data_IF_837887068499
#
_entry.id   IF_837887068499
#
_cell.length_a   1.000
_cell.length_b   1.000
_cell.length_c   1.000
_cell.angle_alpha   90.00
_cell.angle_beta   90.00
_cell.angle_gamma   90.00
#
_symmetry.space_group_name_H-M   'P 1'
#
loop_
_entity.id
_entity.type
_entity.pdbx_description
1 polymer ?
#
# COMPACT_ATOMS: atom_id res chain seq x y z
N UNK A 1 9.74 -26.98 -6.05
CA UNK A 1 8.46 -25.95 -5.73
C UNK A 1 8.06 -25.73 -4.46
N UNK A 2 7.98 -24.54 -3.89
CA UNK A 2 7.68 -24.26 -2.36
C UNK A 2 6.15 -24.70 -2.43
N UNK A 3 5.70 -25.67 -1.20
CA UNK A 3 4.88 -26.52 -0.98
C UNK A 3 3.29 -25.13 -0.85
N UNK A 4 2.43 -25.52 -0.87
CA UNK A 4 1.12 -24.24 -0.90
C UNK A 4 0.86 -24.18 1.00
N UNK A 5 1.13 -22.69 1.03
CA UNK A 5 0.77 -22.49 3.18
C UNK A 5 -0.56 -22.42 3.30
N UNK A 6 -0.87 -23.43 4.53
CA UNK A 6 -2.40 -23.88 4.88
C UNK A 6 -2.10 -23.36 6.31
N UNK A 7 -2.97 -22.04 6.14
CA UNK A 7 -2.98 -21.78 7.88
C UNK A 7 -4.39 -21.97 8.62
N UNK A 8 -3.91 -22.09 10.21
CA UNK A 8 -5.20 -22.78 10.55
C UNK A 8 -6.24 -21.77 10.77
N UNK A 9 -7.53 -22.12 11.16
CA UNK A 9 -8.56 -21.33 11.76
C UNK A 9 -8.00 -20.26 12.98
N UNK A 10 -6.99 -20.38 13.68
CA UNK A 10 -6.45 -19.79 14.85
C UNK A 10 -5.82 -18.60 14.48
N UNK A 11 -4.83 -19.07 13.24
CA UNK A 11 -3.95 -17.90 12.59
C UNK A 11 -4.73 -16.65 12.25
N UNK A 12 -5.80 -17.11 11.20
CA UNK A 12 -6.58 -16.35 10.72
C UNK A 12 -7.61 -15.18 11.31
N UNK A 13 -8.10 -15.96 12.73
CA UNK A 13 -8.71 -14.95 13.92
C UNK A 13 -7.49 -14.04 14.31
N UNK A 14 -6.27 -14.63 14.21
CA UNK A 14 -5.28 -13.96 15.19
C UNK A 14 -5.06 -12.23 13.50
N UNK A 15 -4.64 -12.82 12.41
CA UNK A 15 -4.67 -11.80 11.44
C UNK A 15 -6.05 -10.84 11.29
N UNK A 16 -7.16 -11.48 11.30
CA UNK A 16 -8.23 -10.28 11.75
C UNK A 16 -8.02 -9.67 12.90
N UNK A 17 -7.68 -9.76 13.72
CA UNK A 17 -7.25 -9.16 15.16
C UNK A 17 -6.17 -7.70 14.87
N UNK A 18 -5.15 -8.37 14.19
CA UNK A 18 -3.85 -7.71 13.43
C UNK A 18 -4.37 -6.13 13.09
N UNK A 19 -5.28 -6.62 11.91
CA UNK A 19 -5.44 -6.17 11.10
C UNK A 19 -6.59 -4.75 11.65
N UNK A 20 -7.63 -4.93 12.68
CA UNK A 20 -7.98 -3.78 13.43
C UNK A 20 -7.30 -3.14 14.17
N UNK A 21 -6.45 -3.68 14.24
CA UNK A 21 -5.12 -3.03 15.28
C UNK A 21 -4.34 -2.28 14.41
N UNK A 22 -4.15 -2.40 13.48
CA UNK A 22 -3.37 -1.89 12.03
C UNK A 22 -4.19 -0.74 11.84
N UNK A 23 -5.55 -0.85 11.41
CA UNK A 23 -6.66 0.23 10.98
C UNK A 23 -6.07 1.13 12.06
N UNK A 24 -6.71 1.06 13.71
CA UNK A 24 -6.88 1.80 14.62
C UNK A 24 -5.61 2.86 14.80
N UNK A 25 -4.51 2.10 14.33
CA UNK A 25 -2.74 2.79 14.73
C UNK A 25 -2.61 3.15 13.38
N UNK A 26 -2.39 3.07 12.18
CA UNK A 26 -2.07 3.84 11.67
C UNK A 26 -3.14 5.04 11.36
N UNK A 27 -4.68 4.57 11.02
CA UNK A 27 -5.29 6.35 11.12
C UNK A 27 -5.04 7.14 12.39
N UNK A 28 -4.82 6.76 13.63
CA UNK A 28 -4.78 7.56 14.59
C UNK A 28 -3.02 8.33 14.72
N UNK A 29 -2.12 7.70 13.71
CA UNK A 29 -0.99 7.93 13.51
C UNK A 29 -0.74 8.79 12.17
N UNK A 30 -1.29 9.02 11.25
CA UNK A 30 -1.45 9.18 9.79
C UNK A 30 -0.07 8.91 9.33
N UNK A 31 0.05 7.40 9.36
CA UNK A 31 1.30 6.66 8.86
C UNK A 31 0.95 5.51 7.84
N UNK A 32 -0.08 6.01 7.17
CA UNK A 32 -0.59 5.30 6.25
C UNK A 32 0.37 5.25 4.99
N UNK A 33 0.89 6.28 4.78
CA UNK A 33 2.29 6.71 3.59
C UNK A 33 3.30 5.41 4.12
N UNK A 34 3.80 5.79 5.47
CA UNK A 34 5.03 4.88 6.05
C UNK A 34 4.74 3.49 5.62
N UNK A 35 3.98 2.86 5.96
CA UNK A 35 3.52 1.85 6.05
C UNK A 35 2.95 0.79 4.71
N UNK A 36 2.64 1.74 3.66
CA UNK A 36 2.43 1.27 2.81
C UNK A 36 4.13 1.13 1.30
N UNK A 37 4.79 2.17 1.92
CA UNK A 37 6.42 1.76 1.86
C UNK A 37 6.78 0.51 2.40
N UNK A 38 7.06 0.47 3.56
CA UNK A 38 7.30 -0.56 4.56
C UNK A 38 7.10 -1.66 3.97
N UNK A 39 5.76 -2.08 3.21
CA UNK A 39 5.08 -3.52 2.79
C UNK A 39 5.75 -3.55 1.05
N UNK A 40 5.79 -2.11 0.24
CA UNK A 40 7.04 -2.26 -0.76
C UNK A 40 8.20 -2.60 -0.59
N UNK A 41 9.11 -2.13 0.45
CA UNK A 41 10.27 -2.60 0.57
C UNK A 41 11.01 -3.67 0.73
N UNK A 42 10.06 -4.24 1.80
CA UNK A 42 10.08 -5.98 2.30
C UNK A 42 10.34 -6.92 1.14
N UNK A 43 8.77 -6.48 0.22
CA UNK A 43 8.35 -7.01 -1.02
C UNK A 43 9.12 -6.98 -2.04
N UNK A 44 9.56 -5.61 -2.38
CA UNK A 44 10.61 -5.28 -3.62
C UNK A 44 12.15 -5.87 -3.69
N UNK A 45 12.08 -6.51 -2.73
CA UNK A 45 13.63 -7.68 -3.06
C UNK A 45 13.77 -8.60 -3.55
N UNK A 46 12.54 -9.00 -4.40
CA UNK A 46 12.62 -10.64 -4.54
C UNK A 46 13.44 -10.67 -5.81
N UNK A 47 14.06 -11.98 -6.24
CA UNK A 47 14.54 -11.97 -7.74
C UNK A 47 13.86 -13.33 -7.76
N UNK A 48 12.89 -13.32 -9.05
CA UNK A 48 12.09 -14.38 -9.29
C UNK A 48 13.22 -15.58 -10.10
N UNK A 49 14.86 -15.01 -10.38
CA UNK A 49 15.54 -16.45 -11.24
C UNK A 49 16.31 -17.02 -9.64
N UNK A 50 16.53 -16.22 -8.44
CA UNK A 50 17.58 -16.86 -7.63
C UNK A 50 16.10 -17.07 -6.14
N UNK A 51 15.10 -17.15 -6.46
CA UNK A 51 13.92 -16.71 -5.46
C UNK A 51 14.69 -16.04 -4.28
N UNK A 52 15.06 -15.23 -3.84
CA UNK A 52 15.69 -14.74 -2.66
C UNK A 52 15.06 -13.49 -2.24
N UNK A 53 15.08 -12.63 -1.52
CA UNK A 53 14.15 -11.78 -0.98
C UNK A 53 12.79 -11.95 -0.97
N UNK A 54 12.09 -10.77 -1.34
CA UNK A 54 10.75 -10.77 -1.11
C UNK A 54 9.77 -10.41 0.35
N UNK A 55 8.52 -10.17 0.30
CA UNK A 55 7.92 -10.33 1.49
C UNK A 55 8.01 -11.10 2.38
N UNK A 56 9.10 -11.01 3.01
CA UNK A 56 9.26 -12.31 4.16
C UNK A 56 9.89 -11.72 5.60
N UNK A 57 9.70 -10.49 5.68
CA UNK A 57 9.29 -9.73 7.01
C UNK A 57 11.26 -9.82 7.35
N UNK A 58 12.35 -10.05 6.55
CA UNK A 58 13.73 -9.43 7.04
C UNK A 58 14.27 -8.38 6.86
N UNK A 59 12.98 -7.34 6.46
CA UNK A 59 12.71 -5.89 6.46
C UNK A 59 13.32 -5.42 7.68
N UNK A 60 12.63 -6.14 9.21
CA UNK A 60 13.33 -5.86 10.19
C UNK A 60 14.55 -6.36 10.93
N UNK A 61 15.27 -6.74 10.12
CA UNK A 61 16.84 -6.95 10.32
C UNK A 61 17.75 -5.64 10.52
N UNK A 62 18.18 -5.19 11.08
CA UNK A 62 19.48 -4.72 11.22
C UNK A 62 20.22 -4.00 10.25
N UNK A 63 20.41 -5.39 9.49
CA UNK A 63 21.50 -4.85 8.26
C UNK A 63 20.72 -4.75 7.20
N UNK A 64 19.17 -5.03 7.29
CA UNK A 64 18.00 -4.47 5.90
C UNK A 64 17.85 -3.09 6.08
N UNK A 65 17.31 -3.07 7.16
CA UNK A 65 16.64 -1.94 7.67
C UNK A 65 17.57 -0.69 7.73
N UNK A 66 18.83 -0.93 7.52
CA UNK A 66 20.08 -0.13 8.06
C UNK A 66 20.48 0.42 6.03
N UNK A 67 20.28 0.04 5.12
CA UNK A 67 20.21 -0.04 3.66
C UNK A 67 19.58 1.40 3.32
N UNK A 68 20.49 2.23 2.54
CA UNK A 68 20.12 3.71 2.15
C UNK A 68 18.74 3.89 1.84
N UNK A 69 18.27 3.06 0.64
CA UNK A 69 16.91 2.88 0.09
C UNK A 69 15.94 2.48 1.34
N UNK A 70 16.16 2.12 2.58
CA UNK A 70 15.24 1.66 3.59
C UNK A 70 14.99 2.97 4.96
N UNK A 71 16.02 3.77 4.67
CA UNK A 71 16.33 5.11 5.66
C UNK A 71 15.04 5.44 5.86
N UNK A 72 14.60 5.68 7.13
CA UNK A 72 13.60 5.98 7.77
C UNK A 72 12.12 4.61 8.57
N UNK A 73 12.56 3.64 7.82
CA UNK A 73 11.72 2.50 7.66
C UNK A 73 11.66 1.54 9.11
N UNK A 74 13.03 1.98 9.65
CA UNK A 74 12.54 1.24 11.54
C UNK A 74 11.57 2.02 12.49
N UNK A 75 11.31 3.20 12.18
CA UNK A 75 9.90 4.06 12.93
C UNK A 75 9.06 3.00 12.09
N UNK A 76 8.60 3.00 11.42
CA UNK A 76 6.96 1.87 10.75
C UNK A 76 7.34 0.27 11.17
N UNK A 77 8.97 -0.08 11.29
CA UNK A 77 8.67 -1.28 12.05
C UNK A 77 8.86 -1.18 13.58
N UNK A 78 9.13 0.24 14.49
CA UNK A 78 8.81 0.13 15.39
C UNK A 78 7.02 -0.30 15.81
N UNK A 79 6.59 0.57 15.14
CA UNK A 79 4.87 0.68 14.91
C UNK A 79 4.28 -0.45 14.58
N UNK A 80 5.33 -1.58 14.23
CA UNK A 80 4.19 -2.90 13.66
C UNK A 80 4.73 -3.55 15.21
N UNK A 81 6.10 -3.43 16.14
CA UNK A 81 5.93 -4.08 17.20
C UNK A 81 5.32 -3.80 17.71
N UNK A 82 4.00 -2.65 18.24
CA UNK A 82 3.25 -2.55 19.40
C UNK A 82 1.69 -3.33 19.00
N UNK A 83 1.71 -3.63 17.66
CA UNK A 83 0.62 -4.09 17.23
C UNK A 83 1.34 -6.29 17.43
N UNK A 84 2.09 -6.33 16.99
CA UNK A 84 3.00 -7.68 17.08
C UNK A 84 3.34 -8.23 18.53
N UNK A 85 3.11 -7.40 19.56
CA UNK A 85 3.29 -7.54 20.80
C UNK A 85 2.02 -8.40 21.23
N UNK A 86 1.00 -7.31 20.48
CA UNK A 86 -0.54 -7.92 21.13
C UNK A 86 -1.18 -9.06 20.13
N UNK A 87 -0.22 -9.75 19.25
CA UNK A 87 -0.54 -10.95 18.21
C UNK A 87 0.58 -11.59 18.25
N UNK A 88 1.04 -11.96 19.12
CA UNK A 88 2.32 -13.06 19.14
C UNK A 88 2.55 -13.98 17.89
N UNK A 89 0.90 -14.45 17.76
CA UNK A 89 1.44 -15.93 16.18
C UNK A 89 1.58 -15.44 14.98
N UNK A 90 1.06 -13.95 14.63
CA UNK A 90 1.10 -13.22 13.83
C UNK A 90 2.49 -13.48 12.79
N UNK A 91 3.15 -13.47 11.80
CA UNK A 91 4.23 -13.22 11.45
C UNK A 91 4.90 -12.32 11.29
N UNK A 92 6.03 -11.30 11.12
CA UNK A 92 6.33 -10.48 10.89
C UNK A 92 6.13 -10.19 8.63
N UNK A 93 5.94 -11.14 8.35
CA UNK A 93 6.18 -11.43 7.08
C UNK A 93 4.55 -10.70 6.41
N UNK A 94 3.90 -11.36 7.53
CA UNK A 94 2.31 -11.21 7.04
C UNK A 94 1.64 -9.80 7.79
N UNK A 95 2.20 -9.55 8.76
CA UNK A 95 2.17 -8.01 9.60
C UNK A 95 2.28 -6.83 8.62
N UNK A 96 3.74 -7.10 8.43
CA UNK A 96 4.31 -5.78 7.27
C UNK A 96 3.01 -5.81 5.97
N UNK A 97 2.48 -6.44 5.30
CA UNK A 97 2.04 -7.01 4.10
C UNK A 97 0.63 -6.91 4.31
N UNK A 98 0.13 -7.07 5.40
CA UNK A 98 -0.71 -6.52 6.10
C UNK A 98 -0.79 -5.29 6.42
N UNK A 99 -0.63 -4.33 7.29
CA UNK A 99 -0.10 -3.40 7.33
C UNK A 99 -0.06 -1.96 5.66
N UNK A 100 0.23 -2.79 4.51
CA UNK A 100 0.52 -1.82 3.41
C UNK A 100 -0.84 -2.22 3.00
N UNK A 101 -1.92 -3.29 2.92
CA UNK A 101 -3.18 -3.56 3.03
C UNK A 101 -4.19 -2.66 3.08
N UNK A 102 -3.93 -2.41 4.70
CA UNK A 102 -4.85 -1.59 5.32
C UNK A 102 -3.87 -0.06 5.46
N UNK A 103 -3.03 0.18 5.01
CA UNK A 103 -2.48 1.85 4.36
C UNK A 103 -3.42 2.15 3.85
N UNK A 104 -3.63 1.46 2.14
CA UNK A 104 -4.45 1.42 1.42
C UNK A 104 -5.96 1.38 1.57
N UNK A 105 -6.47 0.58 2.51
CA UNK A 105 -7.71 0.77 2.25
C UNK A 105 -8.45 1.97 3.66
N UNK A 106 -7.49 2.30 4.56
CA UNK A 106 -7.75 3.48 5.43
C UNK A 106 -7.44 4.80 4.67
N UNK A 107 -6.92 4.98 3.91
CA UNK A 107 -6.99 6.18 3.14
C UNK A 107 -7.82 6.25 1.72
N UNK A 108 -8.84 5.35 1.68
CA UNK A 108 -9.76 5.08 0.49
C UNK A 108 -9.60 4.51 -0.79
N UNK A 109 -8.44 4.02 -0.83
CA UNK A 109 -8.11 3.38 -1.76
C UNK A 109 -8.69 1.50 -2.27
N UNK A 110 -8.49 1.03 -3.29
CA UNK A 110 -8.97 -0.37 -3.44
C UNK A 110 -9.09 -1.07 -2.41
N UNK A 111 -9.82 -2.26 -2.06
CA UNK A 111 -9.61 -3.62 -1.91
C UNK A 111 -8.82 -4.35 -2.45
N UNK A 112 -7.60 -4.62 -1.80
CA UNK A 112 -6.72 -5.60 -1.67
C UNK A 112 -6.74 -6.96 -1.22
N UNK A 113 -6.87 -8.30 -2.06
CA UNK A 113 -7.39 -9.73 -1.65
C UNK A 113 -5.96 -9.82 -0.56
N UNK A 114 -5.86 -10.13 0.74
CA UNK A 114 -4.87 -10.45 1.33
C UNK A 114 -4.93 -12.13 1.80
N UNK A 115 -3.72 -12.74 1.74
CA UNK A 115 -3.81 -14.18 2.01
C UNK A 115 -2.78 -14.42 2.75
N UNK A 116 -2.90 -14.67 3.81
CA UNK A 116 -2.00 -15.08 4.88
C UNK A 116 -1.27 -16.01 4.80
N UNK A 117 0.28 -16.73 5.40
CA UNK A 117 0.83 -17.67 5.53
C UNK A 117 1.95 -17.67 4.86
N UNK A 118 2.93 -15.95 4.87
CA UNK A 118 4.03 -16.05 5.00
C UNK A 118 5.00 -16.22 5.95
N UNK A 119 6.14 -16.67 5.42
CA UNK A 119 7.11 -17.39 7.18
C UNK A 119 8.37 -15.83 6.73
N UNK A 120 8.53 -15.76 8.11
CA UNK A 120 10.10 -14.82 8.38
C UNK A 120 11.04 -15.47 8.01
N UNK A 121 11.98 -14.63 7.59
CA UNK A 121 13.83 -14.82 7.05
C UNK A 121 14.11 -14.44 8.16
N UNK A 122 15.30 -14.84 8.49
CA UNK A 122 16.46 -14.40 8.82
C UNK A 122 18.09 -13.82 8.39
N UNK A 123 17.31 -14.02 6.83
CA UNK A 123 18.58 -13.79 6.00
C UNK A 123 18.11 -12.26 5.11
N UNK A 124 18.60 -11.27 5.17
CA UNK A 124 18.51 -10.18 4.10
C UNK A 124 18.88 -10.10 3.14
N UNK A 125 18.06 -9.90 1.86
CA UNK A 125 18.99 -9.75 0.91
C UNK A 125 19.94 -9.04 0.69
N UNK A 126 20.91 -9.00 -0.21
CA UNK A 126 21.20 -7.22 -0.63
C UNK A 126 21.46 -6.29 -0.71
N UNK A 127 21.77 -5.26 -0.59
CA UNK A 127 21.39 -4.00 -0.35
C UNK A 127 21.67 -3.86 -2.34
N UNK A 128 20.66 -3.32 -2.93
CA UNK A 128 20.63 -2.14 -4.40
C UNK A 128 19.63 -3.21 -5.15
N UNK A 129 18.83 -4.03 -4.82
CA UNK A 129 17.70 -4.24 -5.19
C UNK A 129 16.22 -3.41 -5.69
N UNK A 130 16.40 -2.38 -4.85
CA UNK A 130 15.06 -1.33 -4.60
C UNK A 130 15.49 -0.59 -5.76
N UNK A 131 14.40 0.43 -6.16
CA UNK A 131 14.83 1.04 -7.26
C UNK A 131 15.31 2.79 -6.77
N UNK A 132 16.26 3.01 -7.26
CA UNK A 132 16.56 4.24 -7.41
C UNK A 132 15.86 5.52 -8.11
N UNK A 133 15.34 6.18 -7.47
CA UNK A 133 14.98 7.48 -7.94
C UNK A 133 15.02 8.07 -8.64
N UNK A 134 17.00 8.28 -8.99
CA UNK A 134 17.51 9.24 -10.28
C UNK A 134 17.60 8.42 -11.35
N UNK A 135 17.26 7.57 -11.59
CA UNK A 135 17.17 6.97 -12.54
C UNK A 135 15.61 6.79 -13.70
N UNK A 136 15.76 6.36 -14.97
CA UNK A 136 14.78 6.44 -15.81
C UNK A 136 14.58 4.53 -15.87
N UNK A 137 13.41 4.85 -17.43
CA UNK A 137 13.05 3.80 -17.67
C UNK A 137 13.62 2.32 -17.94
N UNK A 138 14.69 2.12 -18.15
CA UNK A 138 15.68 1.15 -18.66
C UNK A 138 15.94 0.07 -17.16
N UNK A 139 16.04 1.34 -16.09
CA UNK A 139 16.30 0.77 -14.43
C UNK A 139 15.29 0.36 -14.52
N UNK A 140 13.97 0.83 -14.31
CA UNK A 140 12.21 0.54 -13.90
C UNK A 140 12.26 -0.68 -14.49
N UNK A 141 12.48 -1.09 -15.62
CA UNK A 141 12.21 -2.51 -16.19
C UNK A 141 13.09 -3.36 -15.09
N UNK A 142 14.09 -3.19 -15.26
CA UNK A 142 15.16 -4.07 -14.97
C UNK A 142 15.11 -4.04 -13.37
N UNK A 143 14.50 -3.53 -12.66
CA UNK A 143 14.12 -3.53 -10.86
C UNK A 143 12.97 -4.42 -11.24
N UNK A 144 12.16 -4.02 -11.69
CA UNK A 144 10.88 -4.84 -11.67
C UNK A 144 10.50 -5.97 -12.19
N UNK A 145 11.04 -6.34 -13.76
CA UNK A 145 11.02 -7.38 -14.56
C UNK A 145 12.08 -8.40 -13.71
N UNK A 146 13.03 -8.32 -12.96
CA UNK A 146 13.20 -9.31 -11.85
C UNK A 146 12.44 -9.38 -10.44
N UNK A 147 11.60 -9.13 -10.18
CA UNK A 147 10.46 -9.71 -9.40
C UNK A 147 9.19 -10.30 -10.29
N UNK A 148 9.76 -10.26 -12.04
CA UNK A 148 8.58 -10.51 -12.44
C UNK A 148 6.81 -9.92 -12.75
N UNK A 149 7.17 -8.37 -12.55
CA UNK A 149 6.43 -7.56 -12.74
C UNK A 149 6.25 -7.12 -14.03
N UNK A 150 5.17 -6.88 -14.48
CA UNK A 150 4.58 -6.26 -15.84
C UNK A 150 4.90 -4.34 -15.85
N UNK A 151 5.36 -3.68 -17.36
CA UNK A 151 5.02 -2.64 -17.44
C UNK A 151 3.62 -2.19 -16.57
N UNK A 152 2.57 -2.72 -16.85
CA UNK A 152 1.18 -2.22 -16.50
C UNK A 152 1.22 -2.14 -15.05
N UNK A 153 2.04 -3.63 -14.01
CA UNK A 153 2.52 -3.22 -12.62
C UNK A 153 3.32 -1.98 -12.20
N UNK A 154 4.30 -1.72 -13.27
CA UNK A 154 5.41 -0.29 -12.83
C UNK A 154 4.68 0.88 -12.63
N UNK A 155 3.15 1.14 -13.87
CA UNK A 155 2.58 2.09 -13.80
C UNK A 155 1.90 2.34 -12.75
N UNK A 156 0.99 1.13 -12.37
CA UNK A 156 0.01 1.22 -11.29
C UNK A 156 0.89 0.95 -9.49
N UNK A 157 1.81 0.68 -9.46
CA UNK A 157 2.62 0.73 -8.76
C UNK A 157 3.03 2.36 -8.16
N UNK A 158 3.83 2.73 -9.26
CA UNK A 158 3.62 4.08 -9.12
C UNK A 158 3.08 4.99 -8.38
N UNK A 159 1.83 4.62 -8.51
CA UNK A 159 0.23 5.01 -8.15
C UNK A 159 0.53 5.59 -6.61
N UNK A 160 0.90 4.50 -5.74
CA UNK A 160 1.36 4.60 -5.01
C UNK A 160 1.69 5.54 -3.82
N UNK A 161 2.88 6.99 -5.00
CA UNK A 161 3.15 7.82 -4.22
C UNK A 161 2.54 9.03 -4.57
N UNK A 162 0.94 8.42 -4.48
CA UNK A 162 -0.56 9.48 -4.11
C UNK A 162 -0.30 9.63 -2.82
N UNK A 163 0.22 8.69 -1.89
CA UNK A 163 0.19 8.93 -0.27
C UNK A 163 1.89 9.64 -0.21
N UNK A 164 1.50 10.51 0.93
CA UNK A 164 2.48 10.96 1.51
C UNK A 164 3.97 11.80 0.94
N UNK A 165 5.30 11.62 1.12
CA UNK A 165 6.06 12.69 0.68
C UNK A 165 7.77 12.02 0.64
N UNK A 166 8.41 13.26 0.19
CA UNK A 166 9.35 12.51 0.07
C UNK A 166 10.44 13.26 1.47
N UNK A 167 11.49 12.86 1.75
CA UNK A 167 12.09 13.85 2.72
C UNK A 167 13.68 14.16 2.43
N UNK A 168 14.35 15.00 2.64
CA UNK A 168 15.52 14.92 2.09
C UNK A 168 16.79 14.80 3.36
N UNK A 169 16.17 14.43 4.75
CA UNK A 169 17.22 13.12 5.48
C UNK A 169 17.16 11.77 5.13
N UNK A 170 16.24 11.45 4.11
CA UNK A 170 15.89 10.16 4.10
C UNK A 170 16.38 9.68 2.98
N UNK A 171 15.91 10.64 2.10
CA UNK A 171 16.00 10.65 0.07
C UNK A 171 16.94 11.38 -0.77
N UNK A 172 17.30 12.29 0.48
CA UNK A 172 17.76 13.63 -0.84
C UNK A 172 16.20 14.62 -1.13
N UNK A 173 14.86 13.90 -1.51
CA UNK A 173 14.46 14.60 -1.76
C UNK A 173 13.54 15.40 -0.95
N UNK A 174 12.18 16.14 -1.74
CA UNK A 174 11.67 16.43 -0.78
C UNK A 174 10.12 17.00 -0.77
N UNK A 175 9.09 17.49 -0.50
CA UNK A 175 7.52 17.53 -0.57
C UNK A 175 6.71 16.51 -1.23
N UNK A 176 5.09 16.60 -1.22
CA UNK A 176 4.60 15.18 -1.42
C UNK A 176 4.48 15.31 -3.06
N UNK A 177 4.05 14.06 -3.81
CA UNK A 177 3.66 14.17 -5.20
C UNK A 177 2.04 14.76 -5.41
N UNK A 178 1.13 14.91 -4.29
CA UNK A 178 -0.28 15.42 -4.30
C UNK A 178 -0.33 16.23 -3.43
N UNK A 179 -1.43 17.22 -3.02
CA UNK A 179 -2.38 18.23 -2.29
C UNK A 179 -2.65 17.12 -1.42
N UNK A 180 -3.60 16.35 -1.45
CA UNK A 180 -3.69 15.80 0.01
C UNK A 180 -2.67 14.37 0.34
N UNK A 181 -1.59 13.76 0.96
CA UNK A 181 -0.98 12.97 0.61
C UNK A 181 -1.49 12.04 1.86
N UNK A 182 -2.68 11.84 2.24
CA UNK A 182 -3.41 11.12 2.92
C UNK A 182 -4.63 10.66 2.28
N UNK A 183 -5.13 11.15 1.48
CA UNK A 183 -6.13 10.16 0.16
C UNK A 183 -5.46 9.61 -1.08
N UNK A 184 -5.64 8.05 -0.87
CA UNK A 184 -5.51 7.32 -1.83
C UNK A 184 -6.42 7.36 -2.86
N UNK A 185 -5.85 8.30 -4.29
CA UNK A 185 -6.84 8.62 -5.30
C UNK A 185 -5.78 8.78 -6.91
N UNK A 186 -6.96 8.58 -7.91
CA UNK A 186 -5.64 9.01 -9.51
C UNK A 186 -4.84 10.49 -9.44
N UNK A 187 -4.90 11.40 -8.18
CA UNK A 187 -4.27 12.38 -8.09
C UNK A 187 -2.34 12.52 -8.82
N UNK A 188 -1.90 11.58 -8.05
CA UNK A 188 -0.49 11.24 -8.69
C UNK A 188 -0.54 11.76 -10.08
N UNK A 189 -1.16 10.86 -10.91
CA UNK A 189 -1.23 10.44 -12.17
C UNK A 189 -1.52 12.01 -12.73
N UNK A 190 -2.81 12.64 -12.30
CA UNK A 190 -3.21 13.75 -13.15
C UNK A 190 -2.13 15.16 -12.75
N UNK A 191 -1.56 15.05 -11.38
CA UNK A 191 -0.50 15.73 -11.36
C UNK A 191 0.66 15.65 -12.13
N UNK A 192 1.09 14.30 -12.31
CA UNK A 192 2.26 13.97 -12.70
C UNK A 192 2.33 14.65 -14.88
N UNK A 193 0.84 14.70 -15.26
CA UNK A 193 0.71 15.36 -16.54
C UNK A 193 0.46 16.85 -16.35
N UNK A 194 0.58 17.43 -15.59
CA UNK A 194 0.73 19.10 -15.63
C UNK A 194 2.06 19.25 -15.54
N UNK A 195 2.24 20.90 -16.53
CA UNK A 195 3.79 21.21 -16.09
C UNK A 195 4.10 21.86 -14.69
N UNK A 196 5.49 21.20 -15.01
CA UNK A 196 6.25 21.33 -13.58
C UNK A 196 6.18 22.79 -13.27
N UNK A 197 4.95 23.71 -12.47
CA UNK A 197 4.93 25.10 -12.08
C UNK A 197 4.23 24.26 -10.52
N UNK A 198 4.17 23.24 -10.31
CA UNK A 198 3.29 22.95 -9.15
C UNK A 198 4.41 22.98 -7.68
N UNK A 199 4.55 23.18 -6.78
CA UNK A 199 5.49 22.81 -5.43
C UNK A 199 5.22 21.09 -5.27
N UNK A 200 4.44 20.87 -5.95
CA UNK A 200 4.70 19.30 -6.06
C UNK A 200 6.01 18.87 -6.53
N UNK A 201 6.18 17.22 -5.50
CA UNK A 201 7.27 16.72 -5.84
C UNK A 201 6.78 15.54 -7.60
N UNK A 202 7.96 15.81 -8.06
CA UNK A 202 7.94 14.65 -9.56
C UNK A 202 9.67 14.41 -9.37
N UNK A 203 9.51 12.88 -8.79
CA UNK A 203 10.82 11.74 -9.10
C UNK A 203 11.47 12.05 -10.63
N UNK A 204 13.07 11.87 -10.83
CA UNK A 204 13.13 11.73 -12.32
C UNK A 204 12.22 9.77 -12.58
N UNK A 205 12.10 9.23 -12.16
CA UNK A 205 11.53 7.78 -12.16
C UNK A 205 10.06 8.11 -12.00
N UNK A 206 9.21 8.94 -11.60
CA UNK A 206 7.99 9.75 -12.34
C UNK A 206 8.12 10.20 -13.36
N UNK A 207 8.99 10.63 -14.17
CA UNK A 207 9.08 11.71 -15.07
C UNK A 207 9.10 10.18 -16.21
N UNK A 208 10.17 9.34 -15.79
CA UNK A 208 10.34 8.67 -16.93
C UNK A 208 8.97 7.99 -17.11
N UNK A 209 7.93 7.96 -16.48
CA UNK A 209 6.69 6.74 -16.57
C UNK A 209 5.98 7.94 -17.99
N UNK A 210 6.49 9.17 -18.19
CA UNK A 210 5.98 9.97 -19.47
C UNK A 210 6.52 9.99 -20.65
N UNK A 211 7.60 9.39 -20.70
CA UNK A 211 8.53 9.14 -21.92
C UNK A 211 8.87 7.93 -22.24
N UNK A 212 8.32 7.22 -22.08
CA UNK A 212 8.15 5.94 -22.34
C UNK A 212 6.87 5.34 -23.05
N UNK A 213 6.34 5.25 -24.03
CA UNK A 213 5.13 5.21 -24.84
C UNK A 213 4.20 4.38 -23.86
N UNK A 214 4.48 3.01 -23.77
CA UNK A 214 3.37 2.05 -23.05
C UNK A 214 3.35 2.34 -21.84
N UNK A 215 4.24 3.18 -21.04
CA UNK A 215 4.74 3.38 -19.36
C UNK A 215 3.13 4.86 -19.54
N UNK A 216 3.44 5.59 -20.76
CA UNK A 216 2.50 6.67 -20.91
C UNK A 216 0.94 6.54 -21.32
N UNK A 217 0.45 5.49 -22.21
CA UNK A 217 -0.64 4.75 -22.26
C UNK A 217 -1.48 4.56 -20.96
N UNK A 218 -0.60 4.23 -19.83
CA UNK A 218 -1.46 3.60 -18.44
C UNK A 218 -1.19 5.33 -17.72
N UNK A 219 -0.20 5.67 -17.40
CA UNK A 219 -0.43 6.84 -16.97
C UNK A 219 -1.64 7.92 -17.80
N UNK A 220 -1.93 7.76 -18.62
CA UNK A 220 -3.63 8.90 -19.23
C UNK A 220 -4.31 8.08 -19.17
N UNK A 221 -4.38 6.82 -19.09
CA UNK A 221 -5.51 6.10 -18.63
C UNK A 221 -5.79 6.14 -17.25
N UNK A 222 -5.12 5.97 -16.30
CA UNK A 222 -5.28 6.29 -14.60
C UNK A 222 -5.80 7.84 -14.70
N UNK A 223 -4.99 8.80 -14.96
CA UNK A 223 -5.38 9.88 -14.73
C UNK A 223 -6.74 10.05 -15.34
N UNK A 224 -7.34 9.24 -16.36
CA UNK A 224 -8.86 9.81 -16.81
C UNK A 224 -9.72 8.87 -15.95
N UNK A 225 -9.52 7.86 -15.64
CA UNK A 225 -10.37 6.77 -14.85
C UNK A 225 -9.48 6.41 -13.39
N UNK A 226 -10.22 6.82 -12.56
CA UNK A 226 -9.75 5.96 -11.09
C UNK A 226 -10.11 4.92 -10.97
N UNK A 227 -11.01 4.68 -11.53
CA UNK A 227 -11.42 2.95 -11.69
C UNK A 227 -10.68 2.12 -12.31
N UNK A 228 -10.36 2.41 -13.21
CA UNK A 228 -9.09 1.82 -14.36
C UNK A 228 -7.60 1.51 -13.17
N UNK A 229 -7.20 2.93 -12.72
CA UNK A 229 -6.39 3.10 -11.72
C UNK A 229 -6.47 1.97 -10.25
N UNK A 230 -7.94 1.80 -9.80
CA UNK A 230 -7.99 1.20 -8.45
C UNK A 230 -7.60 -0.04 -8.93
N UNK A 231 -8.20 -0.66 -9.91
CA UNK A 231 -8.50 -2.34 -10.56
C UNK A 231 -6.81 -2.59 -10.54
N UNK A 232 -6.51 -2.19 -11.54
CA UNK A 232 -4.84 -2.34 -12.09
C UNK A 232 -4.20 -1.91 -11.00
N UNK A 233 -4.08 -1.14 -9.94
CA UNK A 233 -3.59 -1.17 -8.55
C UNK A 233 -3.42 -2.52 -7.74
N UNK A 234 -5.02 -2.76 -7.17
CA UNK A 234 -5.30 -4.18 -6.49
C UNK A 234 -4.64 -4.98 -6.76
N UNK A 235 -4.54 -5.55 -8.27
CA UNK A 235 -3.91 -6.53 -8.65
C UNK A 235 -2.43 -6.43 -8.68
N UNK A 236 -1.94 -5.35 -8.92
CA UNK A 236 -0.51 -5.32 -9.04
C UNK A 236 -0.16 -5.27 -7.65
N UNK A 237 -0.69 -4.70 -6.71
CA UNK A 237 -0.27 -4.87 -5.10
C UNK A 237 -0.16 -5.96 -4.96
N UNK A 238 -1.33 -7.13 -5.13
CA UNK A 238 -1.26 -8.33 -4.66
C UNK A 238 -0.29 -8.86 -5.35
N UNK A 239 -0.45 -9.02 -6.22
CA UNK A 239 1.14 -9.67 -7.07
C UNK A 239 2.09 -9.38 -6.25
N UNK A 240 3.23 -8.30 -5.73
CA UNK A 240 3.55 -7.43 -5.29
C UNK A 240 3.99 -8.17 -3.89
N UNK A 241 2.62 -8.16 -3.50
CA UNK A 241 2.93 -8.79 -1.91
C UNK A 241 2.64 -10.04 -1.81
N UNK A 242 2.43 -10.62 -2.66
CA UNK A 242 2.95 -12.44 -2.64
C UNK A 242 4.21 -12.64 -3.58
N UNK A 243 4.89 -11.79 -3.75
CA UNK A 243 6.57 -12.03 -4.60
C UNK A 243 7.17 -13.31 -3.57
N UNK A 244 7.27 -14.53 -4.55
CA UNK A 244 7.93 -15.76 -3.98
C UNK A 244 7.23 -16.45 -2.79
N UNK A 245 6.01 -15.95 -2.71
CA UNK A 245 4.74 -16.58 -1.66
C UNK A 245 3.75 -17.40 -2.51
N UNK A 246 3.77 -18.97 -2.16
CA UNK A 246 2.75 -19.84 -2.95
C UNK A 246 1.49 -19.71 -1.49
N UNK A 247 0.33 -19.14 -2.03
CA UNK A 247 -0.91 -19.14 -1.84
C UNK A 247 -1.47 -20.82 -1.77
N UNK A 248 -2.07 -21.31 -0.08
CA UNK A 248 -2.65 -22.58 -0.71
C UNK A 248 -4.35 -22.30 -1.42
N UNK A 249 -4.15 -23.06 -2.57
CA UNK A 249 -5.60 -23.06 -3.63
C UNK A 249 -7.02 -23.22 -2.26
N UNK A 250 -6.56 -24.09 -1.47
CA UNK A 250 -8.14 -23.82 0.00
C UNK A 250 -8.11 -22.99 0.26
N UNK A 251 -7.14 -21.83 0.64
CA UNK A 251 -7.45 -20.49 1.35
C UNK A 251 -9.27 -20.31 0.16
N UNK A 252 -10.55 -21.05 0.82
CA UNK A 252 -11.52 -20.09 0.67
C UNK A 252 -11.39 -18.37 1.14
N UNK A 253 -11.58 -17.38 -0.65
CA UNK A 253 -11.90 -15.81 -0.34
C UNK A 253 -12.39 -16.10 1.08
N UNK A 254 -12.86 -15.32 1.64
CA UNK A 254 -13.67 -15.13 2.77
C UNK A 254 -13.72 -13.23 2.06
N UNK A 255 -15.37 -13.88 1.47
CA UNK A 255 -16.19 -12.81 0.73
C UNK A 255 -16.37 -11.68 1.72
N UNK A 256 -16.24 -10.50 1.80
CA UNK A 256 -16.72 -9.57 2.75
C UNK A 256 -18.14 -9.94 2.75
N UNK A 257 -18.91 -10.57 3.50
CA UNK A 257 -20.47 -10.33 3.51
C UNK A 257 -20.58 -9.15 4.49
N UNK A 258 -20.01 -8.02 4.56
CA UNK A 258 -20.30 -7.40 5.72
C UNK A 258 -19.78 -5.22 5.38
N UNK A 259 -19.64 -5.45 3.79
CA UNK A 259 -19.76 -4.05 3.60
C UNK A 259 -20.91 -3.63 2.80
N UNK A 260 -22.08 -3.46 2.72
CA UNK A 260 -23.14 -2.77 2.38
C UNK A 260 -24.53 -2.49 2.97
N UNK A 261 -24.09 -2.20 4.19
CA UNK A 261 -24.94 -1.41 5.05
C UNK A 261 -24.55 -0.04 5.91
N UNK A 262 -23.48 0.57 5.37
CA UNK A 262 -22.82 1.32 6.57
C UNK A 262 -23.53 3.38 5.57
N UNK A 263 -23.28 3.12 4.44
CA UNK A 263 -23.94 3.92 3.54
C UNK A 263 -25.15 4.27 3.74
N UNK A 264 -26.27 3.26 3.69
CA UNK A 264 -27.93 3.73 3.82
C UNK A 264 -28.20 3.98 5.57
N UNK A 265 -27.52 3.61 5.96
CA UNK A 265 -27.92 3.56 7.55
C UNK A 265 -27.34 4.93 8.19
N UNK A 266 -25.97 5.44 7.63
CA UNK A 266 -25.61 7.14 8.01
C UNK A 266 -26.17 7.82 7.48
N UNK A 267 -26.67 7.82 6.60
CA UNK A 267 -27.51 8.58 5.45
C UNK A 267 -28.74 8.90 5.86
N UNK A 268 -29.76 7.48 6.58
CA UNK A 268 -30.88 7.74 6.99
C UNK A 268 -30.64 8.47 8.75
N UNK A 269 -29.99 8.06 8.81
CA UNK A 269 -29.92 8.73 10.51
C UNK A 269 -29.27 9.71 10.52
N UNK A 270 -28.33 10.64 9.36
CA UNK A 270 -28.60 12.03 9.25
C UNK A 270 -29.61 12.92 8.64
N UNK A 271 -30.17 12.34 7.51
CA UNK A 271 -31.37 12.76 7.42
C UNK A 271 -32.55 12.87 8.19
N UNK A 272 -32.81 12.10 9.14
CA UNK A 272 -33.48 12.17 10.09
C UNK A 272 -33.27 12.99 11.09
N UNK A 273 -32.32 13.14 11.57
CA UNK A 273 -31.68 13.91 12.97
C UNK A 273 -32.42 15.20 11.88
N UNK A 274 -31.67 15.45 10.80
CA UNK A 274 -31.96 17.09 10.36
C UNK A 274 -33.54 17.38 10.23
N UNK A 275 -34.18 16.20 9.84
CA UNK A 275 -35.67 16.59 9.50
C UNK A 275 -36.33 16.69 11.23
N UNK A 276 -35.82 16.03 12.03
CA UNK A 276 -36.29 16.59 13.37
C UNK A 276 -36.13 17.66 14.09
N UNK A 277 -34.30 18.12 13.39
CA UNK A 277 -34.31 19.96 14.19
C UNK A 277 -34.89 20.21 13.69
N UNK A 278 -35.38 20.62 12.42
CA UNK A 278 -35.92 21.07 11.18
C UNK A 278 -37.47 21.35 11.79
N UNK A 279 -38.31 19.96 11.95
CA UNK A 279 -39.64 20.71 12.58
C UNK A 279 -39.89 21.29 13.78
N UNK A 280 -38.51 20.19 15.26
CA UNK A 280 -38.49 21.33 16.18
C UNK A 280 -38.55 22.84 16.05
N UNK A 281 -37.45 23.08 15.02
CA UNK A 281 -37.55 24.71 15.13
C UNK A 281 -38.46 25.29 14.17
N UNK A 282 -39.45 24.63 13.52
CA UNK A 282 -40.59 25.22 12.79
C UNK A 282 -41.54 25.24 13.91
N UNK A 283 -41.63 24.40 15.18
CA UNK A 283 -42.68 24.04 16.10
C UNK A 283 -42.07 25.65 16.82
N UNK A 284 -41.14 25.41 17.37
CA UNK A 284 -40.70 26.44 18.35
C UNK A 284 -41.19 28.24 17.93
N UNK A 285 -40.81 28.13 16.52
CA UNK A 285 -41.05 29.36 15.84
C UNK A 285 -43.10 29.50 15.72
N UNK A 286 -43.71 28.75 15.78
CA UNK A 286 -45.32 28.60 15.64
C UNK A 286 -46.28 28.32 17.60
N UNK A 287 -45.52 29.22 17.91
CA UNK A 287 -45.79 29.52 19.34
C UNK A 287 -45.71 30.84 19.85
#
# INVERSE_FOLDING_TARGET
MALPVVVDAEYLKEVDKARRDLRALIANRNCAPLMLRLAWHDAGTYDAKTKTGGPNGSIRNEEEYSHGANSGLKKAIDFCEEVKAKHPKITYADLYQLAGVVAVEVTGGPTIDFVPGRRDSKISPREGRLPDAKQGVPHLRDIFYRMGLTDRDIVALSGGHTLGRAHPERSGFDGPWTEDPLKFDNSYFVELLKEDYAMLLKLPTDKALLEDPEFRRYVELYAKDEDAFFRDYSESHKKLSELGFVPSSKATSVKDGTILAQGAVGVVVTAAVVILSYLYEVRKRGK
#
